data_IF_070918954143
#
_entry.id   IF_070918954143
#
_cell.length_a   1.000
_cell.length_b   1.000
_cell.length_c   1.000
_cell.angle_alpha   90.00
_cell.angle_beta   90.00
_cell.angle_gamma   90.00
#
_symmetry.space_group_name_H-M   'P 1'
#
loop_
_entity.id
_entity.type
_entity.pdbx_description
1 polymer ?
#
# COMPACT_ATOMS: atom_id res chain seq x y z
N UNK A 1 -8.64 52.86 71.78
CA UNK A 1 -9.08 52.95 70.18
C UNK A 1 -8.36 51.62 69.54
N UNK A 2 -8.94 50.38 69.12
CA UNK A 2 -7.92 49.68 67.99
C UNK A 2 -8.38 49.68 66.74
N UNK A 3 -7.27 50.05 65.88
CA UNK A 3 -7.62 49.81 64.47
C UNK A 3 -6.90 48.08 63.90
N UNK A 4 -8.55 47.56 63.97
CA UNK A 4 -7.98 46.20 63.39
C UNK A 4 -7.90 46.30 62.01
N UNK A 5 -6.81 46.16 61.28
CA UNK A 5 -6.32 46.14 59.74
C UNK A 5 -7.00 44.73 59.42
N UNK A 6 -8.11 44.52 58.92
CA UNK A 6 -8.20 43.44 58.15
C UNK A 6 -7.28 43.22 56.66
N UNK A 7 -6.15 42.49 56.72
CA UNK A 7 -5.48 42.18 55.65
C UNK A 7 -6.50 41.10 54.90
N UNK A 8 -7.05 41.68 53.92
CA UNK A 8 -7.46 40.61 52.23
C UNK A 8 -6.49 40.42 51.79
N UNK A 9 -6.02 39.24 51.69
CA UNK A 9 -5.55 38.01 51.04
C UNK A 9 -5.96 38.11 50.01
N UNK A 10 -6.04 38.74 48.91
CA UNK A 10 -6.76 38.06 47.44
C UNK A 10 -5.52 37.52 46.36
N UNK A 11 -5.93 35.87 47.13
CA UNK A 11 -5.64 34.82 46.76
C UNK A 11 -6.00 35.12 45.08
N UNK A 12 -4.80 35.25 43.94
CA UNK A 12 -5.13 35.77 42.59
C UNK A 12 -4.65 34.00 41.98
N UNK A 13 -5.62 33.18 42.20
CA UNK A 13 -5.32 31.98 40.89
C UNK A 13 -5.30 32.27 39.48
N UNK A 14 -3.90 31.92 39.37
CA UNK A 14 -3.55 32.23 37.83
C UNK A 14 -4.11 31.21 37.32
N UNK A 15 -5.09 31.13 36.57
CA UNK A 15 -5.31 29.90 35.53
C UNK A 15 -4.34 30.21 34.45
N UNK A 16 -3.20 29.35 34.88
CA UNK A 16 -2.60 28.56 33.66
C UNK A 16 -3.13 27.95 33.16
N UNK A 17 -3.72 28.29 31.65
CA UNK A 17 -4.20 27.52 30.31
C UNK A 17 -3.35 26.58 30.03
N UNK A 18 -3.19 25.56 30.10
CA UNK A 18 -1.91 25.02 29.79
C UNK A 18 -2.73 24.65 28.09
N UNK A 19 -2.03 25.09 27.19
CA UNK A 19 -2.74 25.25 25.62
C UNK A 19 -1.90 23.94 25.06
N UNK A 20 -2.69 22.68 25.55
CA UNK A 20 -1.66 21.27 25.27
C UNK A 20 -1.89 21.59 23.22
N UNK A 21 -0.35 22.01 22.27
CA UNK A 21 -0.48 21.93 21.65
C UNK A 21 -0.12 20.36 20.91
N UNK A 22 -1.66 19.52 20.64
CA UNK A 22 -0.92 18.73 20.10
C UNK A 22 -0.68 18.65 18.43
N UNK A 23 0.50 18.38 18.75
CA UNK A 23 1.82 18.43 17.07
C UNK A 23 1.33 16.87 16.63
N UNK A 24 -0.07 17.18 15.99
CA UNK A 24 0.07 16.34 15.00
C UNK A 24 1.45 15.42 14.30
N UNK A 25 1.72 14.71 14.86
CA UNK A 25 3.17 14.46 13.84
C UNK A 25 2.63 13.89 12.60
N UNK A 26 2.80 14.50 11.48
CA UNK A 26 2.86 13.07 10.36
C UNK A 26 3.04 12.21 10.50
N UNK A 27 1.65 11.09 10.79
CA UNK A 27 1.90 9.63 10.91
C UNK A 27 2.56 9.45 9.40
N UNK A 28 3.74 8.80 9.45
CA UNK A 28 4.35 7.75 8.84
C UNK A 28 3.51 6.37 8.93
N UNK A 29 2.41 6.74 8.33
CA UNK A 29 1.64 5.24 7.83
C UNK A 29 2.69 4.11 7.05
N UNK A 30 3.72 3.45 7.69
CA UNK A 30 4.46 2.32 7.38
C UNK A 30 3.27 1.35 7.18
N UNK A 31 3.50 1.31 5.99
CA UNK A 31 2.39 0.56 5.58
C UNK A 31 3.00 -1.38 5.82
N UNK A 32 2.48 -2.08 6.66
CA UNK A 32 2.92 -3.65 6.67
C UNK A 32 3.69 -3.83 6.00
N UNK A 33 5.09 -4.66 5.15
CA UNK A 33 5.57 -5.25 4.16
C UNK A 33 4.08 -6.09 3.65
N UNK A 34 4.08 -6.08 2.10
CA UNK A 34 2.63 -6.91 2.28
C UNK A 34 3.59 -8.47 2.01
N UNK A 35 2.68 -9.64 3.14
CA UNK A 35 3.51 -10.57 3.26
C UNK A 35 3.73 -11.27 1.46
N UNK A 36 5.40 -11.83 1.36
CA UNK A 36 5.83 -12.56 0.34
C UNK A 36 4.80 -13.62 0.52
N UNK A 37 3.98 -14.32 -1.12
CA UNK A 37 3.45 -15.52 -1.08
C UNK A 37 4.80 -15.96 -1.88
N UNK A 38 5.61 -17.37 -1.06
CA UNK A 38 6.60 -17.98 -1.18
C UNK A 38 6.08 -19.61 -1.22
N UNK A 39 5.68 -20.13 -2.50
CA UNK A 39 5.69 -21.19 -3.02
C UNK A 39 6.63 -22.40 -2.73
N UNK A 40 6.08 -23.90 -2.54
CA UNK A 40 7.62 -25.54 -2.67
C UNK A 40 7.78 -25.61 -4.15
N UNK A 41 6.35 -25.38 -4.09
CA UNK A 41 5.86 -26.00 -5.91
C UNK A 41 6.16 -25.32 -6.93
N UNK A 42 7.22 -25.37 -8.31
CA UNK A 42 6.96 -24.58 -9.25
C UNK A 42 5.77 -24.15 -9.64
N UNK A 43 5.57 -22.74 -10.75
CA UNK A 43 4.51 -22.55 -11.26
C UNK A 43 4.43 -24.01 -12.36
N UNK A 44 3.69 -23.67 -12.61
CA UNK A 44 2.71 -24.43 -14.07
C UNK A 44 3.55 -22.93 -15.15
N UNK A 45 3.74 -23.64 -16.66
CA UNK A 45 4.21 -23.21 -17.58
C UNK A 45 2.73 -22.33 -18.25
N UNK A 46 3.05 -21.10 -18.44
CA UNK A 46 2.16 -19.87 -18.50
C UNK A 46 1.29 -19.98 -19.86
N UNK A 47 -0.02 -20.12 -19.41
CA UNK A 47 -0.54 -20.27 -20.44
C UNK A 47 -1.19 -19.44 -21.76
N UNK A 48 -1.23 -19.73 -22.98
CA UNK A 48 -1.16 -19.59 -24.06
C UNK A 48 -2.49 -18.42 -24.21
N UNK A 49 -2.58 -17.35 -24.38
CA UNK A 49 -3.93 -16.25 -24.50
C UNK A 49 -3.85 -16.07 -25.69
N UNK A 50 -5.17 -15.54 -26.42
CA UNK A 50 -5.97 -14.56 -27.19
C UNK A 50 -5.71 -13.11 -26.48
N UNK A 51 -5.10 -12.52 -27.20
CA UNK A 51 -5.28 -11.15 -26.49
C UNK A 51 -6.08 -10.75 -28.08
N UNK A 52 -7.25 -9.81 -27.34
CA UNK A 52 -8.30 -9.02 -27.78
C UNK A 52 -7.82 -8.28 -28.31
N UNK A 53 -8.61 -7.48 -29.16
CA UNK A 53 -8.59 -5.84 -29.60
C UNK A 53 -8.50 -4.67 -28.83
N UNK A 54 -7.60 -4.00 -28.65
CA UNK A 54 -7.72 -3.08 -27.29
C UNK A 54 -8.76 -2.08 -27.49
N UNK A 55 -9.20 -1.68 -26.24
CA UNK A 55 -10.80 -0.81 -26.65
C UNK A 55 -10.35 0.40 -26.76
N UNK A 56 -9.56 1.20 -27.02
CA UNK A 56 -8.54 2.35 -27.85
C UNK A 56 -6.83 2.49 -27.33
N UNK A 57 -6.62 3.58 -27.71
CA UNK A 57 -4.93 3.82 -27.60
C UNK A 57 -4.42 3.67 -26.51
N UNK A 58 -5.15 4.23 -25.10
CA UNK A 58 -4.54 4.26 -23.85
C UNK A 58 -4.50 2.92 -22.75
N UNK A 59 -4.93 2.01 -23.75
CA UNK A 59 -5.57 0.65 -23.06
C UNK A 59 -4.17 -0.44 -23.13
N UNK A 60 -3.29 -0.96 -22.31
CA UNK A 60 -2.67 -1.83 -21.94
C UNK A 60 -3.16 -3.29 -21.60
N UNK A 61 -2.43 -4.37 -22.54
CA UNK A 61 -3.06 -5.87 -22.53
C UNK A 61 -2.17 -5.90 -20.95
N UNK A 62 -2.80 -6.30 -19.81
CA UNK A 62 -1.66 -7.25 -18.83
C UNK A 62 -2.23 -8.65 -18.77
N UNK A 63 -0.86 -9.29 -19.15
CA UNK A 63 -0.88 -10.63 -19.38
C UNK A 63 -1.45 -11.57 -18.26
N UNK A 64 -2.39 -12.68 -18.68
CA UNK A 64 -2.72 -13.78 -17.33
C UNK A 64 -1.23 -13.90 -16.80
N UNK A 65 -1.70 -14.58 -15.41
CA UNK A 65 -0.81 -15.39 -14.49
C UNK A 65 -1.15 -16.04 -13.82
N UNK A 66 -0.43 -17.12 -13.29
CA UNK A 66 -0.45 -17.86 -11.65
C UNK A 66 -0.60 -16.95 -11.04
N UNK A 67 -1.68 -17.12 -10.17
CA UNK A 67 -2.02 -16.90 -8.58
C UNK A 67 -1.57 -18.06 -7.89
N UNK A 68 -1.42 -18.20 -6.47
CA UNK A 68 -1.66 -18.74 -5.49
C UNK A 68 -2.84 -18.53 -4.18
N UNK A 69 -4.08 -19.71 -4.41
CA UNK A 69 -5.25 -19.65 -3.74
C UNK A 69 -5.50 -20.92 -3.26
N UNK A 70 -5.95 -21.08 -1.89
CA UNK A 70 -6.18 -22.59 -1.31
C UNK A 70 -5.32 -23.62 -1.69
N UNK A 71 -4.16 -23.08 -1.53
CA UNK A 71 -2.85 -23.91 -1.83
C UNK A 71 -2.57 -24.62 -3.02
N UNK A 72 -3.35 -24.16 -4.17
CA UNK A 72 -2.94 -24.12 -5.94
C UNK A 72 -2.60 -23.30 -6.33
N UNK A 73 -2.36 -23.46 -7.52
CA UNK A 73 -2.17 -22.66 -8.78
C UNK A 73 -3.35 -22.11 -9.11
N UNK A 74 -3.64 -21.47 -9.47
CA UNK A 74 -5.16 -20.78 -10.14
C UNK A 74 -4.55 -19.83 -11.27
N UNK A 75 -5.07 -20.00 -12.33
CA UNK A 75 -4.92 -19.06 -13.65
C UNK A 75 -5.55 -17.92 -13.65
N UNK A 76 -5.07 -16.64 -13.88
CA UNK A 76 -5.72 -15.66 -14.31
C UNK A 76 -5.97 -14.84 -15.00
N UNK A 77 -6.87 -14.84 -15.88
CA UNK A 77 -6.58 -14.31 -17.21
C UNK A 77 -6.39 -12.95 -17.32
N UNK A 78 -5.42 -12.70 -18.55
CA UNK A 78 -5.03 -11.26 -19.00
C UNK A 78 -6.10 -10.67 -19.18
N UNK A 79 -6.45 -9.26 -19.31
CA UNK A 79 -7.04 -8.05 -19.31
C UNK A 79 -6.46 -6.56 -19.77
N UNK A 80 -7.54 -5.97 -20.27
CA UNK A 80 -6.89 -4.24 -20.59
C UNK A 80 -7.19 -3.19 -19.73
N UNK A 81 -5.93 -2.80 -19.04
CA UNK A 81 -5.86 -2.02 -17.98
C UNK A 81 -5.52 0.14 -18.89
N UNK A 82 -6.47 0.60 -18.30
CA UNK A 82 -6.20 1.77 -18.83
C UNK A 82 -5.06 2.75 -18.54
N UNK A 83 -3.85 2.97 -19.03
CA UNK A 83 -2.58 3.57 -18.89
C UNK A 83 -3.27 4.77 -17.91
N UNK A 84 -2.83 4.50 -16.74
CA UNK A 84 -2.58 5.98 -15.86
C UNK A 84 -2.04 6.87 -16.09
N UNK A 85 -0.78 7.44 -17.04
CA UNK A 85 0.02 8.11 -17.44
C UNK A 85 0.77 7.88 -18.58
N UNK A 86 1.00 8.69 -19.56
CA UNK A 86 1.78 8.23 -20.76
C UNK A 86 2.50 7.85 -20.56
N UNK A 87 3.63 7.76 -20.11
CA UNK A 87 4.83 7.35 -19.42
C UNK A 87 4.64 5.66 -18.85
N UNK A 88 3.38 5.83 -18.29
CA UNK A 88 3.57 4.69 -17.65
C UNK A 88 3.32 3.23 -18.70
N UNK A 89 4.06 2.22 -18.20
CA UNK A 89 4.21 0.53 -18.59
C UNK A 89 3.88 -0.39 -17.80
N UNK A 90 3.49 -1.76 -18.07
CA UNK A 90 2.88 -2.52 -17.46
C UNK A 90 4.30 -3.41 -17.21
N UNK A 91 4.48 -3.91 -15.63
CA UNK A 91 5.47 -4.73 -15.58
C UNK A 91 4.78 -5.86 -14.82
N UNK A 92 5.19 -7.17 -15.99
CA UNK A 92 4.08 -8.18 -15.73
C UNK A 92 4.26 -9.41 -14.24
N UNK A 93 3.37 -9.85 -13.10
CA UNK A 93 3.77 -10.78 -12.60
C UNK A 93 4.35 -11.77 -12.79
N UNK A 94 5.39 -11.87 -12.06
CA UNK A 94 6.70 -13.11 -12.26
C UNK A 94 6.62 -13.85 -10.65
N UNK A 95 6.72 -15.32 -11.14
CA UNK A 95 6.96 -16.00 -9.93
C UNK A 95 8.73 -16.87 -10.23
N UNK A 96 9.31 -16.26 -9.32
CA UNK A 96 10.95 -16.25 -9.78
C UNK A 96 11.29 -17.19 -8.39
N UNK A 97 12.42 -18.43 -8.86
CA UNK A 97 13.01 -19.29 -8.04
C UNK A 97 14.14 -18.73 -7.27
N UNK A 98 13.85 -18.98 -5.98
CA UNK A 98 14.67 -18.09 -4.80
C UNK A 98 15.09 -19.22 -3.56
N UNK A 99 16.22 -20.08 -3.04
CA UNK A 99 16.36 -20.59 -2.35
C UNK A 99 15.99 -22.03 -2.44
N UNK A 100 15.53 -22.96 -3.56
CA UNK A 100 14.34 -23.80 -3.81
C UNK A 100 13.00 -23.42 -3.68
N UNK A 101 12.88 -22.74 -3.65
CA UNK A 101 11.11 -21.67 -3.69
C UNK A 101 10.55 -21.11 -4.35
N UNK A 102 9.81 -20.94 -4.59
CA UNK A 102 8.86 -19.84 -5.41
C UNK A 102 8.32 -18.71 -4.87
N UNK A 103 8.84 -17.76 -5.16
CA UNK A 103 8.50 -16.05 -4.92
C UNK A 103 7.51 -15.47 -5.52
N UNK A 104 6.47 -15.01 -5.35
CA UNK A 104 5.78 -14.28 -6.19
C UNK A 104 6.01 -12.27 -6.41
N UNK A 105 6.59 -12.14 -6.94
CA UNK A 105 6.61 -10.77 -7.73
C UNK A 105 5.27 -9.98 -8.64
N UNK A 106 4.64 -9.12 -7.37
CA UNK A 106 3.02 -8.70 -8.00
C UNK A 106 3.58 -7.64 -9.27
N UNK A 107 2.85 -7.91 -10.26
CA UNK A 107 2.81 -7.04 -11.45
C UNK A 107 2.13 -5.27 -10.80
N UNK A 108 2.92 -4.35 -11.74
CA UNK A 108 2.73 -2.93 -11.31
C UNK A 108 2.84 -2.39 -12.63
N UNK A 109 2.65 -0.79 -12.29
CA UNK A 109 3.27 0.07 -13.39
C UNK A 109 4.24 0.95 -12.98
N UNK A 110 5.06 0.85 -13.97
CA UNK A 110 6.69 1.86 -13.94
C UNK A 110 6.15 2.73 -14.98
N UNK A 111 6.88 3.62 -14.20
CA UNK A 111 7.39 4.94 -15.42
C UNK A 111 8.45 4.82 -16.19
N UNK A 112 8.66 5.38 -17.28
CA UNK A 112 10.05 6.30 -18.28
C UNK A 112 10.04 7.45 -18.04
#
# INVERSE_FOLDING_TARGET
>A
MQIRSACVIAVLLTLSAACTVTATAPRVVVQPPVAEVVVARPPPPLQVEVVPVAPGPNWVWQPGHWRWEHNEYVWRPGHYEKRPAATAYWVRPEWVARNGQWVFQPGHWAYR
#
